data_IF_018200251150
#
_entry.id   IF_018200251150
#
_cell.length_a   1.000
_cell.length_b   1.000
_cell.length_c   1.000
_cell.angle_alpha   90.00
_cell.angle_beta   90.00
_cell.angle_gamma   90.00
#
_symmetry.space_group_name_H-M   'P 1'
#
loop_
_entity.id
_entity.type
_entity.pdbx_description
1 polymer ?
#
# COMPACT_ATOMS: atom_id res chain seq x y z
N UNK A 1 55.04 29.61 51.39
CA UNK A 1 53.83 30.06 52.14
C UNK A 1 53.22 30.34 50.68
N UNK A 2 52.08 30.02 50.00
CA UNK A 2 50.86 30.24 49.85
C UNK A 2 49.79 29.05 49.37
N UNK A 3 48.74 28.78 49.99
CA UNK A 3 47.89 27.82 49.75
C UNK A 3 47.13 27.73 48.18
N UNK A 4 46.77 26.89 48.13
CA UNK A 4 46.36 26.29 47.17
C UNK A 4 44.78 26.13 47.29
N UNK A 5 43.61 26.41 46.52
CA UNK A 5 42.52 26.64 46.86
C UNK A 5 41.75 25.83 46.11
N UNK A 6 41.05 24.68 45.84
CA UNK A 6 39.60 24.27 45.18
C UNK A 6 39.65 24.21 43.90
N UNK A 7 39.69 23.05 43.13
CA UNK A 7 39.19 22.56 41.85
C UNK A 7 37.53 22.46 42.27
N UNK A 8 36.86 23.27 40.71
CA UNK A 8 35.68 22.96 40.47
C UNK A 8 35.82 21.98 39.41
N UNK A 9 34.73 20.99 40.56
CA UNK A 9 34.39 19.75 39.09
C UNK A 9 33.07 20.69 38.42
N UNK A 10 33.68 20.62 36.74
CA UNK A 10 32.87 20.63 35.80
C UNK A 10 32.41 19.84 35.30
N UNK A 11 30.68 19.19 35.99
CA UNK A 11 30.67 17.66 34.90
C UNK A 11 29.66 18.14 34.07
N UNK A 12 30.63 17.27 32.93
CA UNK A 12 30.33 17.18 31.63
C UNK A 12 29.46 15.97 31.57
N UNK A 13 28.31 16.37 30.98
CA UNK A 13 26.82 15.64 31.01
C UNK A 13 27.41 15.21 29.51
N UNK A 14 27.51 13.87 29.65
CA UNK A 14 27.79 13.26 28.43
C UNK A 14 26.71 12.87 27.57
N UNK A 15 26.52 13.63 26.83
CA UNK A 15 25.42 13.75 25.64
C UNK A 15 25.24 12.30 24.48
N UNK A 16 24.56 11.99 24.66
CA UNK A 16 24.76 10.32 23.72
C UNK A 16 24.45 10.79 22.19
N UNK A 17 25.69 11.20 21.82
CA UNK A 17 25.53 11.03 20.36
C UNK A 17 24.93 10.17 19.97
N UNK A 18 23.92 10.17 19.53
CA UNK A 18 23.33 9.33 18.47
C UNK A 18 24.27 8.81 16.92
N UNK A 19 25.34 8.51 16.92
CA UNK A 19 25.50 8.33 15.77
C UNK A 19 24.46 7.05 14.65
N UNK A 20 24.42 7.84 13.89
CA UNK A 20 23.66 7.35 12.89
C UNK A 20 24.01 5.98 12.27
N UNK A 21 23.02 4.71 12.65
CA UNK A 21 23.91 3.76 12.14
C UNK A 21 24.33 3.49 10.73
N UNK A 22 24.25 4.55 9.96
CA UNK A 22 24.89 4.42 8.61
C UNK A 22 27.23 4.85 9.26
N UNK A 23 26.60 5.32 10.04
CA UNK A 23 28.84 4.93 10.72
C UNK A 23 29.36 3.83 10.58
N UNK A 24 28.60 2.85 11.16
CA UNK A 24 28.69 1.90 11.79
C UNK A 24 29.14 0.55 10.70
N UNK A 25 28.45 0.69 9.36
CA UNK A 25 28.00 -0.22 8.04
C UNK A 25 29.37 0.47 7.09
N UNK A 26 30.29 0.91 7.11
CA UNK A 26 31.01 1.03 5.58
C UNK A 26 30.18 2.06 4.55
N UNK A 27 29.42 2.61 4.62
CA UNK A 27 28.55 3.18 3.47
C UNK A 27 29.62 3.70 2.70
N UNK A 28 29.43 3.54 1.17
CA UNK A 28 30.58 4.30 0.34
C UNK A 28 29.85 6.14 0.07
N UNK A 29 31.16 6.79 -0.32
CA UNK A 29 30.50 8.20 -0.52
C UNK A 29 28.98 8.36 -1.12
N UNK A 30 28.07 9.27 -1.05
CA UNK A 30 26.81 9.21 -1.93
C UNK A 30 26.88 8.97 -3.60
N UNK A 31 26.83 8.06 -3.89
CA UNK A 31 27.04 7.77 -5.42
C UNK A 31 26.24 9.29 -6.25
N UNK A 32 26.44 9.78 -7.37
CA UNK A 32 25.60 10.13 -8.05
C UNK A 32 24.67 9.66 -8.78
N UNK A 33 24.36 8.26 -8.73
CA UNK A 33 23.27 7.62 -9.36
C UNK A 33 22.96 6.85 -8.05
N UNK A 34 21.34 6.88 -7.92
CA UNK A 34 20.62 5.08 -7.11
C UNK A 34 20.87 4.47 -7.97
N UNK A 35 21.50 3.57 -7.96
CA UNK A 35 21.49 1.92 -8.14
C UNK A 35 20.50 1.29 -8.13
N UNK A 36 19.51 0.42 -8.55
CA UNK A 36 18.58 0.04 -8.06
C UNK A 36 18.58 -1.61 -8.95
N UNK A 37 18.16 -2.17 -7.61
CA UNK A 37 17.95 -3.83 -8.66
C UNK A 37 16.35 -4.07 -8.17
N UNK A 38 15.88 -5.05 -9.27
CA UNK A 38 14.52 -4.95 -9.63
C UNK A 38 13.81 -6.52 -9.20
N UNK A 39 13.30 -6.76 -8.57
CA UNK A 39 12.36 -7.92 -7.89
C UNK A 39 11.14 -7.93 -8.21
N UNK A 40 11.14 -8.50 -9.67
CA UNK A 40 9.86 -8.87 -10.39
C UNK A 40 9.55 -7.91 -11.86
N UNK A 41 10.36 -8.49 -12.33
CA UNK A 41 11.38 -7.50 -13.69
C UNK A 41 9.88 -7.43 -14.63
N UNK A 42 8.84 -8.10 -14.77
CA UNK A 42 7.81 -8.93 -15.50
C UNK A 42 6.49 -7.28 -15.22
N UNK A 43 5.48 -7.49 -16.01
CA UNK A 43 4.60 -6.27 -15.92
C UNK A 43 4.68 -5.32 -15.12
N UNK A 44 4.11 -4.77 -14.11
CA UNK A 44 4.78 -3.77 -13.14
C UNK A 44 5.54 -3.25 -12.87
N UNK A 45 6.57 -4.47 -12.80
CA UNK A 45 7.83 -3.98 -12.67
C UNK A 45 8.35 -3.41 -13.51
N UNK A 46 8.52 -3.94 -14.84
CA UNK A 46 8.83 -2.98 -16.05
C UNK A 46 8.32 -1.86 -16.36
N UNK A 47 7.03 -1.12 -15.46
CA UNK A 47 6.60 0.32 -15.99
C UNK A 47 7.51 0.93 -14.49
N UNK A 48 7.35 0.42 -13.43
CA UNK A 48 8.26 0.99 -12.24
C UNK A 48 9.66 1.23 -12.52
N UNK A 49 10.17 0.21 -12.66
CA UNK A 49 11.56 0.78 -13.19
C UNK A 49 12.08 1.64 -14.55
N UNK A 50 11.31 1.81 -15.59
CA UNK A 50 11.35 2.62 -16.51
C UNK A 50 11.23 4.22 -15.80
N UNK A 51 10.14 3.94 -15.04
CA UNK A 51 9.67 5.62 -14.20
C UNK A 51 10.54 5.60 -12.97
N UNK A 52 11.08 5.08 -11.91
CA UNK A 52 12.47 4.88 -11.19
C UNK A 52 13.32 5.12 -11.70
N UNK A 53 13.74 5.23 -13.27
CA UNK A 53 15.24 5.27 -14.07
C UNK A 53 14.48 6.69 -14.72
N UNK A 54 13.66 7.59 -14.67
CA UNK A 54 13.34 8.27 -15.54
C UNK A 54 13.28 9.64 -14.24
N UNK A 55 13.27 9.14 -13.44
CA UNK A 55 13.52 9.78 -11.92
C UNK A 55 15.00 9.52 -11.62
N UNK A 56 15.84 9.38 -12.25
CA UNK A 56 17.19 9.30 -11.82
C UNK A 56 18.25 8.74 -11.29
N UNK A 57 17.32 7.24 -11.38
CA UNK A 57 17.67 5.94 -10.78
C UNK A 57 18.41 5.15 -11.99
N UNK A 58 19.09 4.39 -11.64
CA UNK A 58 19.77 3.13 -12.94
C UNK A 58 19.62 2.01 -12.51
N UNK A 59 19.45 0.82 -13.93
CA UNK A 59 19.06 -0.62 -12.85
C UNK A 59 20.26 -1.24 -13.31
N UNK A 60 20.63 -1.79 -12.09
CA UNK A 60 21.76 -2.64 -12.24
C UNK A 60 21.47 -3.82 -11.74
N UNK A 61 20.80 -4.78 -11.55
CA UNK A 61 20.52 -6.17 -11.63
C UNK A 61 18.55 -6.14 -11.67
N UNK A 62 17.92 -7.29 -12.37
CA UNK A 62 16.66 -7.54 -12.56
C UNK A 62 16.77 -9.30 -12.20
N UNK A 63 15.35 -9.52 -11.30
CA UNK A 63 15.22 -10.47 -11.02
C UNK A 63 13.42 -10.99 -11.14
N UNK A 64 13.49 -12.18 -11.93
CA UNK A 64 11.45 -12.21 -12.32
C UNK A 64 11.72 -14.28 -11.88
N UNK A 65 11.26 -14.60 -10.92
CA UNK A 65 11.09 -16.26 -11.29
C UNK A 65 10.08 -16.83 -12.83
N UNK A 66 10.12 -15.89 -13.81
CA UNK A 66 9.31 -16.38 -15.00
C UNK A 66 10.99 -16.00 -16.06
N UNK A 67 11.44 -16.83 -16.20
CA UNK A 67 12.36 -16.98 -17.73
C UNK A 67 11.96 -15.92 -18.62
N UNK A 68 10.72 -16.18 -19.00
CA UNK A 68 9.95 -15.51 -20.35
C UNK A 68 10.15 -13.67 -19.79
N UNK A 69 9.30 -13.79 -18.74
CA UNK A 69 8.94 -11.93 -18.03
C UNK A 69 10.68 -11.15 -17.99
N UNK A 70 11.74 -12.19 -17.57
CA UNK A 70 13.09 -12.38 -17.17
C UNK A 70 13.67 -11.39 -18.30
N UNK A 71 13.49 -12.46 -19.47
CA UNK A 71 14.36 -12.27 -20.78
C UNK A 71 13.75 -11.11 -21.54
N UNK A 72 11.82 -10.83 -21.39
CA UNK A 72 11.31 -9.56 -22.18
C UNK A 72 11.78 -8.51 -21.23
N UNK A 73 12.43 -8.21 -19.69
CA UNK A 73 12.66 -7.12 -18.98
C UNK A 73 14.19 -6.80 -19.51
N UNK A 74 15.11 -7.77 -19.60
CA UNK A 74 16.47 -7.62 -20.16
C UNK A 74 16.99 -7.20 -20.91
N UNK A 75 15.82 -6.62 -22.34
CA UNK A 75 16.17 -6.44 -23.52
C UNK A 75 16.07 -5.27 -23.23
N UNK A 76 15.62 -4.44 -22.31
CA UNK A 76 15.38 -2.61 -22.36
C UNK A 76 16.66 -2.42 -21.09
N UNK A 77 17.47 -3.34 -20.73
CA UNK A 77 18.75 -3.32 -19.81
C UNK A 77 20.18 -4.17 -20.40
N UNK A 78 20.31 -4.00 -21.59
CA UNK A 78 21.78 -4.52 -22.03
C UNK A 78 22.76 -5.05 -21.01
N UNK A 79 23.27 -5.74 -20.70
CA UNK A 79 24.70 -6.44 -20.13
C UNK A 79 24.33 -6.90 -18.44
N UNK A 80 22.92 -6.15 -18.28
CA UNK A 80 23.03 -6.28 -16.56
C UNK A 80 23.00 -7.35 -16.12
N UNK A 81 23.69 -7.99 -15.02
CA UNK A 81 22.60 -9.45 -14.22
C UNK A 81 21.47 -9.34 -14.25
N UNK A 82 20.69 -10.93 -14.36
CA UNK A 82 19.89 -11.49 -14.02
C UNK A 82 19.57 -12.94 -13.13
N UNK A 83 19.15 -13.22 -12.50
CA UNK A 83 18.38 -13.88 -12.03
C UNK A 83 17.09 -14.15 -11.75
N UNK A 84 16.77 -15.72 -11.48
CA UNK A 84 15.47 -16.24 -11.11
C UNK A 84 15.24 -15.94 -9.56
N UNK A 85 16.05 -15.88 -9.12
CA UNK A 85 15.73 -16.35 -7.51
C UNK A 85 16.41 -15.03 -6.88
N UNK A 86 15.19 -14.26 -6.19
CA UNK A 86 16.01 -13.17 -5.32
C UNK A 86 17.17 -13.11 -4.21
N UNK A 87 17.17 -14.21 -3.96
CA UNK A 87 17.55 -14.58 -2.68
C UNK A 87 19.01 -14.73 -2.94
N UNK A 88 19.10 -15.09 -4.81
CA UNK A 88 21.01 -15.89 -5.18
C UNK A 88 20.77 -14.30 -5.29
N UNK A 89 20.90 -13.15 -5.89
CA UNK A 89 20.72 -11.93 -6.77
C UNK A 89 21.35 -11.15 -5.38
N UNK A 90 20.20 -10.96 -4.09
CA UNK A 90 21.47 -10.47 -2.76
C UNK A 90 22.52 -11.02 -2.31
N UNK A 91 22.30 -12.77 -2.21
CA UNK A 91 23.86 -12.86 -2.13
C UNK A 91 25.12 -13.05 -3.01
N UNK A 92 24.87 -12.22 -4.32
CA UNK A 92 25.99 -13.03 -5.43
C UNK A 92 26.31 -11.17 -6.12
N UNK A 93 25.09 -10.21 -5.66
CA UNK A 93 25.18 -8.92 -6.67
C UNK A 93 25.11 -7.71 -5.06
N UNK A 94 25.88 -7.18 -4.73
CA UNK A 94 25.83 -6.23 -3.71
C UNK A 94 25.95 -5.16 -4.24
N UNK A 95 26.31 -4.29 -5.89
CA UNK A 95 26.12 -3.18 -5.99
C UNK A 95 24.88 -2.80 -6.61
N UNK A 96 23.93 -2.68 -5.35
CA UNK A 96 22.82 -1.95 -5.64
C UNK A 96 22.93 -0.96 -4.16
N UNK A 97 22.17 0.06 -4.53
CA UNK A 97 21.44 0.99 -2.66
C UNK A 97 20.37 0.72 -3.10
N UNK A 98 19.53 0.68 -3.67
CA UNK A 98 18.03 0.28 -3.35
C UNK A 98 17.29 -1.18 -4.30
N UNK A 99 16.02 -1.21 -3.62
CA UNK A 99 15.49 -2.37 -4.28
C UNK A 99 14.41 -2.18 -4.60
N UNK A 100 13.66 -2.44 -5.76
CA UNK A 100 11.87 -2.26 -6.22
C UNK A 100 11.35 -3.24 -6.39
N UNK A 101 10.91 -3.59 -5.39
CA UNK A 101 9.83 -4.93 -5.04
C UNK A 101 8.65 -4.85 -6.04
N UNK A 102 8.43 -5.79 -6.73
CA UNK A 102 7.31 -5.55 -7.96
C UNK A 102 6.78 -7.46 -7.86
N UNK A 103 6.56 -7.74 -7.08
CA UNK A 103 6.39 -9.10 -6.87
C UNK A 103 4.81 -9.47 -6.85
N UNK A 104 4.41 -10.41 -6.68
CA UNK A 104 2.87 -10.68 -5.79
C UNK A 104 2.89 -10.09 -4.44
N UNK A 105 1.63 -9.92 -4.19
CA UNK A 105 1.48 -9.26 -2.86
C UNK A 105 1.66 -9.97 -1.29
N UNK A 106 2.05 -11.59 -1.83
CA UNK A 106 2.58 -12.45 -0.85
C UNK A 106 4.11 -12.16 -0.29
N UNK A 107 4.90 -11.90 -1.21
CA UNK A 107 6.33 -12.17 -1.12
C UNK A 107 6.80 -10.67 -1.22
N UNK A 108 6.11 -9.60 -0.46
CA UNK A 108 6.28 -7.71 -1.15
C UNK A 108 7.51 -7.82 0.56
N UNK A 109 6.61 -8.53 1.46
CA UNK A 109 7.71 -7.91 2.83
C UNK A 109 8.80 -9.58 2.91
N UNK A 110 8.50 -10.64 2.95
CA UNK A 110 9.98 -11.14 2.74
C UNK A 110 11.12 -10.74 1.92
N UNK A 111 10.55 -9.92 1.11
CA UNK A 111 11.91 -9.46 0.15
C UNK A 111 11.95 -8.33 0.71
N UNK A 112 11.30 -7.45 0.86
CA UNK A 112 11.30 -5.57 0.76
C UNK A 112 11.86 -5.77 2.48
N UNK A 113 12.32 -6.92 4.03
CA UNK A 113 12.57 -7.27 4.94
C UNK A 113 14.25 -7.81 4.69
N UNK A 114 14.43 -8.31 3.67
CA UNK A 114 15.71 -9.01 3.29
C UNK A 114 16.83 -7.71 2.82
N UNK A 115 15.89 -7.14 2.10
CA UNK A 115 16.46 -5.93 1.94
C UNK A 115 16.95 -4.95 2.48
N UNK A 116 16.17 -4.56 3.07
CA UNK A 116 16.05 -3.65 4.48
C UNK A 116 17.19 -4.07 5.65
N UNK A 117 17.19 -5.34 5.77
CA UNK A 117 18.57 -6.12 6.52
C UNK A 117 19.92 -5.91 5.91
N UNK A 118 20.12 -6.07 4.96
CA UNK A 118 21.01 -5.80 3.83
C UNK A 118 21.76 -3.90 3.76
N UNK A 119 20.63 -3.08 4.29
CA UNK A 119 20.71 -1.61 4.67
C UNK A 119 20.18 -1.24 2.82
N UNK A 120 19.58 -1.63 2.43
CA UNK A 120 18.76 -0.96 1.04
C UNK A 120 17.75 -0.61 1.10
N UNK A 121 17.55 0.48 0.39
CA UNK A 121 16.66 1.14 0.16
C UNK A 121 15.78 0.60 -0.52
N UNK A 122 14.27 0.77 -0.31
CA UNK A 122 13.62 -0.30 -0.98
C UNK A 122 12.30 0.58 -1.29
N UNK A 123 11.59 0.06 -2.46
CA UNK A 123 10.37 0.87 -3.37
C UNK A 123 9.56 -0.77 -3.33
N UNK A 124 8.48 -0.82 -2.28
CA UNK A 124 7.46 -2.16 -2.52
C UNK A 124 6.46 -1.76 -3.28
N UNK A 125 5.73 -2.16 -4.31
CA UNK A 125 4.56 -2.16 -4.82
C UNK A 125 3.49 -2.36 -3.69
N UNK A 126 2.23 -1.98 -3.96
CA UNK A 126 1.16 -1.70 -3.25
C UNK A 126 0.60 -3.10 -3.79
N UNK A 127 -0.60 -3.68 -2.70
CA UNK A 127 -0.34 -3.20 -1.25
C UNK A 127 0.51 -3.27 -0.53
N UNK A 128 1.06 -2.81 0.69
CA UNK A 128 2.72 -2.42 1.00
C UNK A 128 2.62 -4.17 1.47
N UNK A 129 2.09 -5.25 2.21
CA UNK A 129 2.28 -6.51 2.51
C UNK A 129 0.91 -6.95 2.34
N UNK A 130 0.85 -8.01 2.71
CA UNK A 130 -0.21 -9.28 2.17
C UNK A 130 -0.75 -9.72 3.78
N UNK A 131 -0.04 -9.56 5.09
CA UNK A 131 -1.38 -9.31 6.37
C UNK A 131 -0.79 -8.68 7.09
N UNK A 132 -1.36 -8.49 8.48
CA UNK A 132 -1.39 -7.08 9.45
C UNK A 132 0.00 -6.88 10.14
N UNK A 133 0.89 -8.63 10.59
CA UNK A 133 2.13 -8.87 11.37
C UNK A 133 3.27 -8.31 10.59
N UNK A 134 3.06 -8.60 8.75
CA UNK A 134 4.08 -8.57 8.02
C UNK A 134 4.24 -6.41 7.57
N UNK A 135 3.04 -5.69 8.16
CA UNK A 135 3.34 -4.32 8.17
C UNK A 135 4.13 -4.08 9.53
N UNK A 136 3.60 -4.83 10.29
CA UNK A 136 4.60 -4.18 11.79
C UNK A 136 6.24 -4.70 11.54
N UNK A 137 6.48 -5.70 11.02
CA UNK A 137 7.54 -6.35 10.88
C UNK A 137 8.66 -5.23 9.41
N UNK A 138 7.30 -4.93 9.00
CA UNK A 138 8.58 -3.85 7.77
C UNK A 138 8.66 -2.36 8.26
N UNK A 139 8.06 -1.98 9.14
CA UNK A 139 8.16 -0.75 10.12
C UNK A 139 8.83 -0.91 11.02
N UNK A 140 9.01 -1.76 11.76
CA UNK A 140 9.90 -1.75 12.69
C UNK A 140 11.42 -2.51 12.32
N UNK A 141 11.78 -3.14 11.21
CA UNK A 141 13.18 -2.63 10.04
C UNK A 141 13.08 -1.93 9.64
N UNK A 142 12.11 -1.28 9.18
CA UNK A 142 12.46 0.47 8.57
C UNK A 142 13.44 0.93 9.67
N UNK A 143 12.44 1.20 11.16
CA UNK A 143 12.66 1.81 12.12
C UNK A 143 14.33 1.46 12.71
N UNK A 144 14.66 0.12 12.76
CA UNK A 144 15.82 -0.17 13.36
C UNK A 144 17.05 0.17 12.10
N UNK A 145 16.96 -0.06 10.81
CA UNK A 145 17.58 0.26 9.68
C UNK A 145 17.96 1.72 9.30
N UNK A 146 16.79 2.45 9.34
CA UNK A 146 16.91 3.64 9.43
C UNK A 146 16.84 4.17 7.63
N UNK A 147 16.72 3.06 6.39
CA UNK A 147 16.84 3.24 5.11
C UNK A 147 15.13 3.84 4.79
N UNK A 148 15.35 4.61 3.75
CA UNK A 148 14.09 4.95 2.86
C UNK A 148 12.98 3.92 2.19
N UNK A 149 11.87 4.16 2.89
CA UNK A 149 10.49 2.90 2.62
C UNK A 149 9.36 3.31 1.89
N UNK A 150 8.67 3.39 0.72
CA UNK A 150 8.14 3.74 0.11
C UNK A 150 6.91 3.13 -0.29
N UNK A 151 5.95 2.74 -0.21
CA UNK A 151 4.96 2.29 -0.94
C UNK A 151 4.65 2.44 -2.32
N UNK A 152 4.50 1.96 -3.18
CA UNK A 152 4.42 2.17 -4.65
C UNK A 152 2.81 2.54 -4.75
N UNK A 153 2.03 2.93 -3.88
CA UNK A 153 0.26 3.26 -4.04
C UNK A 153 0.52 4.43 -5.49
N UNK A 154 1.70 5.03 -5.53
CA UNK A 154 1.68 6.33 -6.39
C UNK A 154 1.16 7.72 -6.18
N UNK A 155 0.81 7.47 -4.97
CA UNK A 155 0.11 8.71 -4.58
C UNK A 155 -0.52 9.70 -4.90
N UNK A 156 -1.60 9.15 -5.53
CA UNK A 156 -2.17 9.91 -6.83
C UNK A 156 -2.09 11.68 -6.68
N UNK A 157 -1.99 11.83 -8.15
CA UNK A 157 -2.03 13.86 -7.96
C UNK A 157 -3.31 13.90 -7.25
N UNK A 158 -4.29 13.85 -8.10
CA UNK A 158 -5.82 14.33 -7.70
C UNK A 158 -6.08 13.86 -5.96
N UNK A 159 -5.45 13.18 -5.18
CA UNK A 159 -5.36 13.05 -3.66
C UNK A 159 -5.32 14.55 -2.96
N UNK A 160 -4.43 15.42 -3.87
CA UNK A 160 -4.25 16.44 -2.99
C UNK A 160 -5.50 17.51 -3.22
N UNK A 161 -6.16 17.51 -5.06
CA UNK A 161 -7.37 18.10 -4.86
C UNK A 161 -8.15 17.79 -3.73
N UNK A 162 -8.62 16.54 -3.41
CA UNK A 162 -9.66 16.20 -2.15
C UNK A 162 -9.16 16.75 -1.04
N UNK A 163 -7.93 16.77 -0.70
CA UNK A 163 -7.24 17.43 0.64
C UNK A 163 -7.65 19.26 0.46
N UNK A 164 -7.20 19.83 -0.32
CA UNK A 164 -7.79 21.44 -0.54
C UNK A 164 -9.21 21.46 -0.47
N UNK A 165 -9.86 20.81 -1.22
CA UNK A 165 -11.66 20.81 -1.24
C UNK A 165 -11.95 20.55 0.23
N UNK A 166 -11.35 19.55 1.07
CA UNK A 166 -11.80 19.53 2.52
C UNK A 166 -11.62 20.23 3.32
N UNK A 167 -10.07 21.11 3.47
CA UNK A 167 -9.60 22.09 3.88
C UNK A 167 -10.80 23.43 3.58
N UNK A 168 -11.40 23.80 2.56
CA UNK A 168 -12.32 24.93 2.30
C UNK A 168 -13.30 24.80 3.31
N UNK A 169 -13.78 23.73 3.69
CA UNK A 169 -15.04 23.83 5.02
C UNK A 169 -16.47 23.86 4.14
N UNK A 170 -16.52 23.55 2.53
CA UNK A 170 -17.57 23.43 1.73
C UNK A 170 -18.74 22.29 2.37
N UNK A 171 -17.70 21.38 2.59
CA UNK A 171 -18.87 20.03 2.97
C UNK A 171 -19.07 19.75 4.40
N UNK A 172 -18.63 20.80 5.37
CA UNK A 172 -18.55 21.13 6.37
C UNK A 172 -17.82 19.25 7.39
N UNK A 173 -18.32 19.09 8.16
CA UNK A 173 -17.30 17.85 9.07
C UNK A 173 -17.79 16.76 8.36
N UNK A 174 -16.81 15.80 7.96
CA UNK A 174 -16.99 14.24 7.18
C UNK A 174 -17.61 13.06 7.65
N UNK A 175 -18.88 13.04 7.90
CA UNK A 175 -19.19 12.17 8.89
C UNK A 175 -19.71 10.60 8.25
N UNK A 176 -19.30 10.90 6.18
CA UNK A 176 -18.94 9.13 6.23
C UNK A 176 -18.20 9.54 4.68
N UNK A 177 -17.72 8.44 4.67
CA UNK A 177 -16.49 7.95 3.35
C UNK A 177 -17.42 6.63 2.68
N UNK A 178 -17.61 7.07 1.27
CA UNK A 178 -17.80 5.98 0.11
C UNK A 178 -16.43 5.71 -0.61
N UNK A 179 -16.27 4.18 -1.39
CA UNK A 179 -15.05 4.15 -2.24
C UNK A 179 -15.53 3.23 -2.60
N UNK A 180 -15.40 2.92 -3.87
CA UNK A 180 -16.18 1.61 -4.62
C UNK A 180 -14.52 1.61 -6.19
N UNK A 181 -14.91 0.41 -6.70
CA UNK A 181 -14.17 0.29 -8.00
C UNK A 181 -15.09 -1.06 -9.07
N UNK A 182 -14.72 -1.07 -10.05
CA UNK A 182 -14.97 -1.90 -11.06
C UNK A 182 -14.58 -3.38 -11.15
N UNK A 183 -13.67 -3.79 -10.04
CA UNK A 183 -12.73 -4.72 -9.78
C UNK A 183 -13.58 -5.68 -8.89
N UNK A 184 -13.23 -7.22 -9.54
CA UNK A 184 -12.57 -7.87 -10.19
C UNK A 184 -12.97 -7.67 -11.72
N UNK A 185 -14.23 -7.35 -12.30
CA UNK A 185 -14.03 -7.27 -13.59
C UNK A 185 -13.74 -8.52 -14.11
N UNK A 186 -12.73 -7.98 -15.18
CA UNK A 186 -12.03 -9.08 -16.85
C UNK A 186 -10.68 -9.29 -15.52
N UNK A 187 -10.16 -9.03 -14.68
CA UNK A 187 -8.56 -8.53 -14.13
C UNK A 187 -8.52 -10.49 -13.71
N UNK A 188 -9.44 -10.95 -13.12
CA UNK A 188 -9.15 -12.24 -12.24
C UNK A 188 -10.67 -12.74 -12.20
N UNK A 189 -10.62 -14.29 -12.12
CA UNK A 189 -11.68 -14.78 -11.85
C UNK A 189 -12.47 -14.23 -10.77
N UNK A 190 -13.54 -13.87 -11.00
CA UNK A 190 -14.59 -14.13 -9.68
C UNK A 190 -14.69 -14.88 -8.28
N UNK A 191 -14.64 -15.24 -7.15
CA UNK A 191 -14.71 -15.92 -6.23
C UNK A 191 -14.40 -17.62 -6.73
N UNK A 192 -13.30 -18.13 -7.55
CA UNK A 192 -13.14 -19.80 -7.64
C UNK A 192 -13.02 -19.88 -6.52
N UNK A 193 -14.61 -21.36 -6.39
CA UNK A 193 -14.57 -22.08 -5.02
C UNK A 193 -13.68 -23.39 -4.16
N UNK A 194 -12.17 -23.47 -5.38
CA UNK A 194 -11.56 -23.97 -4.60
C UNK A 194 -10.05 -23.53 -5.36
N UNK A 195 -9.05 -23.81 -5.26
CA UNK A 195 -7.61 -24.05 -5.66
C UNK A 195 -7.43 -24.95 -6.66
N UNK A 196 -6.44 -24.59 -7.66
CA UNK A 196 -6.02 -25.66 -8.90
C UNK A 196 -5.80 -27.18 -8.04
N UNK A 197 -5.94 -28.14 -8.36
CA UNK A 197 -6.27 -29.41 -8.12
C UNK A 197 -5.04 -29.72 -8.95
N UNK A 198 -4.53 -29.47 -10.20
CA UNK A 198 -3.24 -29.87 -10.99
C UNK A 198 -2.51 -28.62 -11.52
N UNK A 199 -1.27 -28.63 -11.99
CA UNK A 199 -0.79 -27.53 -12.35
C UNK A 199 0.30 -28.39 -13.58
N UNK A 200 0.67 -27.42 -14.57
CA UNK A 200 2.07 -27.27 -15.39
C UNK A 200 3.37 -26.67 -15.03
N UNK A 201 4.67 -26.58 -15.00
CA UNK A 201 5.73 -26.06 -15.34
C UNK A 201 5.56 -25.24 -16.53
N UNK A 202 5.21 -24.51 -16.86
CA UNK A 202 5.06 -24.14 -18.43
C UNK A 202 4.79 -22.72 -18.34
N UNK A 203 5.07 -22.00 -19.79
CA UNK A 203 5.62 -20.18 -19.38
C UNK A 203 6.17 -19.55 -18.86
N UNK A 204 7.59 -20.18 -18.90
CA UNK A 204 8.48 -20.03 -17.98
C UNK A 204 8.87 -19.99 -16.53
N UNK A 205 7.81 -20.69 -16.68
CA UNK A 205 8.53 -21.53 -14.79
C UNK A 205 9.01 -22.77 -14.84
N UNK A 206 9.91 -23.34 -13.50
CA UNK A 206 9.96 -24.68 -13.50
C UNK A 206 10.08 -24.72 -12.04
N UNK A 207 10.03 -25.81 -11.09
CA UNK A 207 9.67 -26.40 -10.17
C UNK A 207 10.21 -25.25 -9.33
N UNK A 208 11.70 -25.01 -9.08
CA UNK A 208 12.58 -24.55 -8.65
C UNK A 208 11.91 -22.82 -8.77
N UNK A 209 11.24 -22.48 -9.47
CA UNK A 209 11.26 -20.79 -9.61
C UNK A 209 9.73 -20.28 -9.41
N UNK A 210 9.38 -21.60 -9.54
CA UNK A 210 7.88 -22.42 -8.74
C UNK A 210 7.81 -21.93 -7.23
N UNK A 211 8.76 -22.52 -6.90
CA UNK A 211 8.90 -22.71 -4.73
C UNK A 211 9.38 -21.30 -4.88
N UNK A 212 9.99 -20.92 -5.39
CA UNK A 212 10.55 -19.06 -5.25
C UNK A 212 9.05 -17.97 -5.13
N UNK A 213 8.60 -18.43 -6.34
CA UNK A 213 6.88 -17.63 -6.48
C UNK A 213 6.22 -17.88 -5.31
N UNK A 214 5.41 -18.99 -4.72
CA UNK A 214 5.14 -19.32 -3.47
C UNK A 214 5.76 -18.93 -2.30
N UNK A 215 6.97 -18.61 -2.54
CA UNK A 215 7.25 -17.61 -1.24
C UNK A 215 7.27 -18.42 0.02
N UNK A 216 6.60 -17.59 1.27
CA UNK A 216 6.39 -17.81 2.25
C UNK A 216 4.52 -18.39 2.16
N UNK A 217 4.17 -18.04 0.77
CA UNK A 217 2.67 -18.99 0.84
C UNK A 217 2.37 -20.25 0.84
N UNK A 218 1.23 -20.49 1.05
CA UNK A 218 1.23 -22.32 0.72
C UNK A 218 1.03 -22.54 -0.40
N UNK A 219 1.65 -24.07 -0.52
CA UNK A 219 2.05 -24.77 -1.90
C UNK A 219 0.78 -25.17 -2.68
N UNK A 220 0.58 -24.74 -3.55
CA UNK A 220 -0.42 -25.00 -4.81
C UNK A 220 0.37 -25.44 -5.98
N UNK A 221 -0.39 -25.82 -7.22
CA UNK A 221 0.40 -26.80 -8.29
C UNK A 221 0.41 -25.08 -9.23
N UNK A 222 1.47 -24.84 -10.31
CA UNK A 222 1.94 -24.44 -11.11
C UNK A 222 0.77 -24.08 -11.65
N UNK A 223 -0.58 -22.69 -12.24
CA UNK A 223 -1.45 -22.41 -12.95
C UNK A 223 -2.02 -21.59 -13.52
N UNK A 224 -2.11 -21.08 -15.05
CA UNK A 224 -2.36 -19.36 -15.23
C UNK A 224 -3.69 -19.05 -14.30
N UNK A 225 -4.42 -19.86 -13.27
CA UNK A 225 -5.40 -19.05 -12.75
C UNK A 225 -4.68 -18.93 -11.59
N UNK A 226 -3.10 -18.87 -11.29
CA UNK A 226 -2.54 -18.09 -10.19
C UNK A 226 -1.71 -17.19 -10.65
N UNK A 227 -0.39 -17.98 -11.51
CA UNK A 227 0.25 -16.73 -12.16
C UNK A 227 0.18 -16.53 -13.88
N UNK A 228 0.83 -15.41 -14.27
CA UNK A 228 1.19 -14.40 -13.75
C UNK A 228 0.54 -13.50 -13.20
N UNK A 229 -0.63 -13.43 -12.91
CA UNK A 229 -1.18 -12.18 -12.54
C UNK A 229 -2.66 -12.63 -11.94
N UNK A 230 -3.49 -13.61 -12.19
CA UNK A 230 -4.75 -13.96 -11.43
C UNK A 230 -4.47 -14.10 -9.61
N UNK A 231 -3.18 -13.92 -9.37
CA UNK A 231 -3.10 -14.74 -7.84
C UNK A 231 -3.76 -13.32 -7.14
N UNK A 232 -4.25 -11.93 -7.44
CA UNK A 232 -4.77 -11.21 -6.70
C UNK A 232 -6.33 -11.73 -6.33
N UNK A 233 -6.77 -12.22 -6.35
CA UNK A 233 -8.17 -12.98 -6.26
C UNK A 233 -7.86 -14.23 -5.13
N UNK A 234 -7.10 -14.98 -5.07
CA UNK A 234 -6.71 -15.59 -4.15
C UNK A 234 -5.99 -15.92 -2.68
N UNK A 235 -7.02 -16.16 -1.73
CA UNK A 235 -6.42 -15.71 -0.81
C UNK A 235 -4.76 -15.95 0.23
N UNK A 236 -4.80 -16.38 -0.31
CA UNK A 236 -3.15 -17.39 -0.34
C UNK A 236 -2.05 -15.92 -0.19
N UNK A 237 -2.50 -15.36 -1.74
CA UNK A 237 -1.39 -14.79 -2.39
C UNK A 237 -1.69 -13.19 -2.85
N UNK A 238 -3.33 -12.69 -2.84
CA UNK A 238 -3.31 -11.49 -3.12
C UNK A 238 -4.39 -11.09 -1.56
N UNK A 239 -4.92 -9.57 -1.99
CA UNK A 239 -5.53 -9.08 -1.13
C UNK A 239 -6.93 -8.28 -1.87
N UNK A 240 -7.63 -9.20 -2.88
CA UNK A 240 -8.62 -8.95 -3.75
C UNK A 240 -8.27 -7.36 -3.67
N UNK A 241 -9.85 -7.11 -4.58
CA UNK A 241 -10.27 -5.57 -4.84
C UNK A 241 -9.60 -4.55 -3.95
N UNK A 242 -10.05 -5.13 -2.54
CA UNK A 242 -9.93 -3.84 -1.43
C UNK A 242 -8.05 -3.92 -1.67
N UNK A 243 -7.28 -4.69 -1.23
CA UNK A 243 -6.03 -4.57 -1.22
C UNK A 243 -5.28 -3.92 -2.96
N UNK A 244 -5.81 -4.07 -4.01
CA UNK A 244 -5.59 -3.78 -5.33
C UNK A 244 -6.00 -2.40 -5.40
N UNK A 245 -7.51 -1.83 -5.08
CA UNK A 245 -7.89 -0.88 -5.54
C UNK A 245 -7.91 0.56 -4.86
N UNK A 246 -8.53 -0.46 -3.28
CA UNK A 246 -9.06 0.82 -2.16
C UNK A 246 -7.38 1.72 -1.66
N UNK A 247 -6.35 1.17 -1.89
CA UNK A 247 -4.79 1.24 -1.86
C UNK A 247 -4.70 2.68 -2.52
N UNK A 248 -5.01 3.00 -3.81
CA UNK A 248 -5.22 4.10 -4.67
C UNK A 248 -6.30 4.98 -4.15
N UNK A 249 -7.42 4.34 -4.20
CA UNK A 249 -8.78 5.61 -4.48
C UNK A 249 -9.45 6.07 -2.62
N UNK A 250 -8.94 5.43 -1.40
CA UNK A 250 -8.98 5.85 -0.28
C UNK A 250 -7.75 6.25 0.70
N UNK A 251 -6.59 6.63 -0.38
CA UNK A 251 -5.38 7.25 -0.29
C UNK A 251 -5.85 8.41 0.21
N UNK A 252 -6.46 9.63 -0.35
CA UNK A 252 -6.88 10.41 0.41
C UNK A 252 -7.49 10.96 1.28
N UNK A 253 -8.44 9.82 1.70
CA UNK A 253 -9.15 9.72 2.64
C UNK A 253 -8.58 9.52 4.07
N UNK A 254 -7.30 8.58 4.03
CA UNK A 254 -6.93 8.25 5.08
C UNK A 254 -5.78 9.03 5.55
N UNK A 255 -5.23 9.83 4.58
CA UNK A 255 -4.37 11.04 4.55
C UNK A 255 -4.80 12.43 5.19
N UNK A 256 -5.84 12.59 5.05
CA UNK A 256 -6.54 13.32 5.11
C UNK A 256 -7.13 13.50 6.83
N UNK A 257 -7.75 12.34 6.55
CA UNK A 257 -8.73 11.83 7.97
C UNK A 257 -7.70 11.60 9.16
N UNK A 258 -6.66 11.22 9.02
CA UNK A 258 -5.27 10.65 10.08
C UNK A 258 -5.41 9.43 10.51
N UNK A 259 -6.55 8.44 9.24
CA UNK A 259 -6.71 6.87 9.94
C UNK A 259 -5.82 5.71 10.41
N UNK A 260 -5.79 5.27 11.07
CA UNK A 260 -5.01 3.92 11.18
C UNK A 260 -6.25 2.75 11.26
N UNK A 261 -5.82 1.86 11.78
CA UNK A 261 -6.95 0.37 11.63
C UNK A 261 -8.17 0.80 12.17
N UNK A 262 -9.44 0.40 11.64
CA UNK A 262 -10.65 0.49 12.31
C UNK A 262 -11.03 -0.18 13.66
N UNK A 263 -12.29 0.10 14.27
CA UNK A 263 -12.41 -0.51 15.51
C UNK A 263 -13.73 -1.34 15.18
N UNK A 264 -14.07 -1.21 14.09
CA UNK A 264 -15.23 -2.00 13.98
C UNK A 264 -14.89 -2.69 12.37
N UNK A 265 -15.53 -3.74 12.07
CA UNK A 265 -15.83 -4.37 10.26
C UNK A 265 -16.65 -4.80 9.93
N UNK A 266 -17.66 -5.07 9.07
CA UNK A 266 -18.35 -6.10 8.73
C UNK A 266 -18.08 -5.89 6.75
N UNK A 267 -18.16 -7.62 6.93
CA UNK A 267 -17.76 -7.69 5.51
C UNK A 267 -18.96 -8.37 4.49
N UNK A 268 -19.43 -7.97 3.99
CA UNK A 268 -21.16 -8.29 2.99
C UNK A 268 -20.95 -8.49 2.06
N UNK A 269 -21.03 -10.26 1.70
CA UNK A 269 -20.85 -10.47 -0.01
C UNK A 269 -22.11 -11.69 0.39
N UNK A 270 -22.53 -12.61 -0.82
CA UNK A 270 -23.75 -13.11 -0.71
C UNK A 270 -23.21 -14.59 -0.70
N UNK A 271 -21.75 -15.27 -0.70
CA UNK A 271 -21.24 -16.48 -0.62
C UNK A 271 -20.02 -16.53 0.08
N UNK A 272 -19.49 -16.48 1.14
CA UNK A 272 -17.87 -16.70 1.22
C UNK A 272 -16.89 -17.72 0.78
N UNK A 273 -16.07 -17.42 0.23
CA UNK A 273 -15.19 -17.98 -0.64
C UNK A 273 -14.23 -18.41 -0.24
N UNK A 274 -13.69 -19.83 0.42
CA UNK A 274 -12.78 -20.27 1.11
C UNK A 274 -11.32 -20.33 0.51
N UNK A 275 -11.57 -20.80 -0.33
CA UNK A 275 -10.53 -20.32 -1.50
C UNK A 275 -9.40 -18.44 -2.12
N UNK A 276 -10.70 -17.82 -2.63
CA UNK A 276 -10.59 -16.96 -2.93
C UNK A 276 -11.61 -15.80 -2.37
N UNK A 277 -11.64 -14.45 -2.46
CA UNK A 277 -11.87 -13.67 -2.28
C UNK A 277 -13.23 -13.75 -2.86
N UNK A 278 -14.62 -12.63 -2.21
CA UNK A 278 -16.14 -13.00 -2.80
C UNK A 278 -15.98 -11.86 -4.45
N UNK A 279 -16.61 -12.63 -5.14
CA UNK A 279 -16.71 -11.67 -6.37
C UNK A 279 -17.17 -10.52 -6.30
N UNK A 280 -18.48 -10.37 -5.98
CA UNK A 280 -19.01 -8.90 -5.03
C UNK A 280 -18.88 -8.92 -3.64
N UNK A 281 -18.50 -7.33 -3.09
CA UNK A 281 -18.21 -7.84 -1.63
C UNK A 281 -18.42 -6.05 -1.37
N UNK A 282 -19.18 -5.92 0.11
CA UNK A 282 -19.25 -4.57 0.69
C UNK A 282 -18.14 -4.79 1.84
N UNK A 283 -17.50 -3.32 2.03
CA UNK A 283 -16.98 -3.80 3.71
C UNK A 283 -17.44 -2.40 3.86
N UNK A 284 -17.92 -2.41 5.32
CA UNK A 284 -18.29 -1.27 6.11
C UNK A 284 -16.86 -1.02 7.44
N UNK A 285 -16.67 -0.24 7.72
CA UNK A 285 -15.63 -0.01 8.76
C UNK A 285 -15.58 1.29 9.30
N UNK A 286 -15.76 1.11 10.52
CA UNK A 286 -15.64 1.80 11.37
C UNK A 286 -14.44 3.12 12.34
N UNK A 287 -14.13 4.03 11.62
CA UNK A 287 -13.07 4.63 12.52
C UNK A 287 -13.09 5.63 13.76
N UNK A 288 -12.41 5.26 14.55
CA UNK A 288 -12.15 6.04 16.05
C UNK A 288 -11.97 7.64 15.68
N UNK A 289 -12.34 8.70 16.37
CA UNK A 289 -12.05 10.03 16.32
C UNK A 289 -10.05 10.10 16.01
N UNK A 290 -9.79 10.95 15.44
CA UNK A 290 -8.44 11.45 14.98
C UNK A 290 -8.07 12.78 15.67
N UNK A 291 -6.66 13.12 15.80
CA UNK A 291 -6.44 14.66 15.79
C UNK A 291 -6.51 15.54 14.51
N UNK A 292 -7.01 14.51 13.16
CA UNK A 292 -7.60 15.50 11.98
C UNK A 292 -9.05 15.20 11.78
N UNK A 293 -9.25 14.57 12.50
CA UNK A 293 -11.15 13.96 12.29
C UNK A 293 -11.32 13.76 13.88
N UNK A 294 -12.28 14.87 14.79
CA UNK A 294 -12.58 14.64 16.24
C UNK A 294 -13.73 13.67 16.06
N UNK A 295 -14.06 13.04 15.23
CA UNK A 295 -15.31 12.20 15.45
C UNK A 295 -15.41 10.85 14.61
N UNK A 296 -16.20 10.35 14.86
CA UNK A 296 -16.11 8.68 14.11
C UNK A 296 -16.45 9.38 12.73
N UNK A 297 -16.11 8.07 11.94
CA UNK A 297 -16.54 8.09 10.88
C UNK A 297 -16.30 6.99 10.22
N UNK A 298 -17.86 6.50 9.56
CA UNK A 298 -17.97 5.24 8.56
C UNK A 298 -17.47 5.75 7.40
N UNK A 299 -16.81 4.40 7.22
CA UNK A 299 -15.92 3.90 5.74
C UNK A 299 -16.76 2.82 5.04
N UNK A 300 -17.22 2.96 3.73
CA UNK A 300 -17.72 1.74 3.07
C UNK A 300 -16.93 1.48 1.92
N UNK A 301 -16.90 0.35 1.51
CA UNK A 301 -16.08 -0.09 0.64
C UNK A 301 -17.30 -0.92 -0.28
N UNK A 302 -17.08 -0.83 -1.80
CA UNK A 302 -17.56 -1.44 -2.60
C UNK A 302 -16.69 -1.85 -3.29
N UNK A 303 -17.22 -2.92 -4.74
CA UNK A 303 -16.70 -3.47 -5.83
C UNK A 303 -17.70 -4.32 -7.05
N UNK A 304 -16.97 -4.98 -7.87
CA UNK A 304 -17.74 -5.09 -8.83
C UNK A 304 -18.47 -4.38 -9.84
N UNK A 305 -18.43 -3.16 -10.03
CA UNK A 305 -19.52 -2.17 -10.63
C UNK A 305 -20.71 -1.98 -9.66
N UNK A 306 -20.34 -1.90 -8.22
CA UNK A 306 -21.64 -1.49 -7.33
C UNK A 306 -21.21 -0.15 -7.09
N UNK A 307 -21.96 0.42 -7.43
CA UNK A 307 -22.34 2.10 -7.22
C UNK A 307 -22.82 2.27 -5.91
N UNK A 308 -22.12 3.19 -5.18
CA UNK A 308 -22.80 3.53 -4.39
C UNK A 308 -24.48 4.47 -4.31
N UNK A 309 -24.93 4.26 -2.97
CA UNK A 309 -26.54 5.29 -3.24
C UNK A 309 -26.09 6.52 -3.63
N UNK A 310 -27.11 6.91 -4.33
CA UNK A 310 -26.82 8.51 -4.67
C UNK A 310 -27.47 9.35 -3.32
N UNK A 311 -26.50 9.67 -3.07
CA UNK A 311 -27.37 11.06 -2.00
C UNK A 311 -28.17 11.60 -2.47
N UNK A 312 -29.35 12.18 -1.81
CA UNK A 312 -30.41 13.33 -2.17
C UNK A 312 -30.01 14.24 -2.31
N UNK A 313 -30.46 14.57 -3.39
CA UNK A 313 -30.46 16.02 -3.83
C UNK A 313 -29.57 16.26 -4.66
N UNK A 314 -28.68 15.59 -4.93
CA UNK A 314 -27.32 15.24 -6.15
C UNK A 314 -28.46 15.50 -7.65
N UNK A 315 -27.76 16.36 -8.86
CA UNK A 315 -28.32 16.92 -10.22
C UNK A 315 -29.19 14.97 -10.74
N UNK A 316 -30.26 14.83 -11.12
CA UNK A 316 -30.79 13.90 -11.87
C UNK A 316 -30.09 13.23 -13.11
N UNK A 317 -29.29 14.19 -13.55
CA UNK A 317 -28.29 13.78 -15.03
C UNK A 317 -26.73 13.32 -14.33
N UNK A 318 -26.27 13.19 -12.95
CA UNK A 318 -25.24 12.72 -12.26
C UNK A 318 -25.08 11.28 -12.09
N UNK A 319 -23.73 10.92 -12.67
CA UNK A 319 -23.31 9.65 -12.90
C UNK A 319 -22.12 9.63 -11.74
N UNK A 320 -22.07 8.03 -11.26
CA UNK A 320 -20.89 7.56 -10.61
C UNK A 320 -19.85 6.82 -11.84
N UNK A 321 -18.86 6.91 -11.94
CA UNK A 321 -17.89 6.12 -12.96
C UNK A 321 -17.55 4.55 -12.08
N UNK A 322 -16.94 3.94 -13.24
CA UNK A 322 -16.36 2.65 -12.75
C UNK A 322 -15.21 2.61 -11.24
N UNK A 323 -15.12 3.80 -10.56
CA UNK A 323 -14.10 4.06 -9.67
C UNK A 323 -14.21 5.22 -9.10
N UNK A 324 -14.35 5.22 -7.38
CA UNK A 324 -14.57 6.86 -7.17
C UNK A 324 -14.53 6.43 -5.87
N UNK A 325 -14.28 8.01 -5.29
CA UNK A 325 -14.08 8.34 -3.97
C UNK A 325 -15.12 9.61 -3.42
N UNK A 326 -16.44 9.14 -2.52
CA UNK A 326 -16.72 10.04 -2.07
C UNK A 326 -16.97 10.52 -0.72
N UNK A 327 -17.09 12.36 -0.27
CA UNK A 327 -17.20 12.34 0.95
C UNK A 327 -18.41 12.88 1.20
N UNK A 328 -19.45 12.57 2.28
CA UNK A 328 -20.45 12.95 2.65
C UNK A 328 -20.09 13.68 4.20
N UNK A 329 -20.12 15.29 4.60
CA UNK A 329 -19.92 15.60 5.29
C UNK A 329 -21.72 16.71 6.06
N UNK A 330 -21.49 17.18 6.63
CA UNK A 330 -22.26 17.79 7.29
C UNK A 330 -23.52 18.57 6.23
N UNK A 331 -22.59 19.65 5.42
CA UNK A 331 -22.91 21.00 4.73
C UNK A 331 -23.42 20.27 3.36
N UNK A 332 -23.21 19.28 2.99
CA UNK A 332 -22.54 18.92 1.47
C UNK A 332 -21.94 17.55 1.42
N UNK A 333 -21.70 17.00 0.15
CA UNK A 333 -21.33 16.12 -0.58
C UNK A 333 -20.12 16.43 -2.08
N UNK A 334 -19.03 15.84 -1.48
CA UNK A 334 -18.12 15.73 -3.16
C UNK A 334 -17.85 14.66 -3.33
N UNK A 335 -17.69 14.30 -4.80
CA UNK A 335 -16.93 12.96 -5.53
C UNK A 335 -15.85 13.17 -6.18
N UNK A 336 -15.13 12.19 -6.35
CA UNK A 336 -14.29 12.29 -7.56
C UNK A 336 -13.53 11.11 -7.56
N UNK A 337 -12.94 11.00 -8.33
CA UNK A 337 -11.90 9.53 -8.86
C UNK A 337 -10.52 9.75 -8.77
N UNK A 338 -9.94 9.23 -7.87
CA UNK A 338 -8.09 9.22 -8.00
C UNK A 338 -7.61 8.57 -8.77
N UNK A 339 -7.85 6.80 -8.90
CA UNK A 339 -7.51 6.18 -10.26
C UNK A 339 -8.38 6.58 -11.26
N UNK A 340 -7.26 7.09 -12.49
CA UNK A 340 -7.96 7.97 -13.65
C UNK A 340 -8.40 9.35 -13.79
N UNK A 341 -8.63 9.46 -12.40
CA UNK A 341 -8.05 11.32 -12.32
C UNK A 341 -8.83 11.96 -13.18
N UNK A 342 -10.02 12.05 -11.93
CA UNK A 342 -11.26 12.95 -12.15
C UNK A 342 -10.94 13.69 -10.76
N UNK A 343 -10.43 15.18 -10.76
CA UNK A 343 -10.95 16.10 -9.90
C UNK A 343 -11.92 16.09 -9.23
N UNK A 344 -11.85 15.64 -7.77
CA UNK A 344 -12.86 16.37 -6.92
C UNK A 344 -14.30 17.37 -7.26
N UNK A 345 -15.35 17.10 -6.91
CA UNK A 345 -16.42 18.29 -7.23
C UNK A 345 -17.21 18.45 -6.46
N UNK A 346 -18.08 19.39 -5.72
CA UNK A 346 -19.34 18.94 -5.05
C UNK A 346 -20.42 18.90 -5.50
N UNK A 347 -21.20 17.71 -5.41
CA UNK A 347 -22.37 17.15 -5.66
C UNK A 347 -23.52 17.41 -5.41
N UNK A 348 -23.95 17.55 -4.00
CA UNK A 348 -25.16 18.17 -3.24
C UNK A 348 -24.48 19.15 -2.60
N UNK A 349 -25.23 20.17 -1.88
CA UNK A 349 -25.40 21.45 -0.77
C UNK A 349 -25.78 20.76 0.49
N UNK A 350 -26.21 21.14 1.50
CA UNK A 350 -26.78 20.93 2.87
C UNK A 350 -28.33 21.01 2.68
N UNK A 351 -28.92 20.17 3.41
CA UNK A 351 -30.09 19.25 3.40
C UNK A 351 -30.13 18.05 1.72
N UNK A 352 -29.05 18.19 1.06
CA UNK A 352 -28.57 17.03 0.15
C UNK A 352 -29.26 17.72 -1.13
N UNK A 353 -29.90 19.34 -1.39
CA UNK A 353 -30.40 19.38 -2.80
C UNK A 353 -29.22 19.89 -4.03
N UNK A 354 -29.89 19.68 -4.85
CA UNK A 354 -29.24 20.47 -5.93
C UNK A 354 -30.20 22.00 -6.07
N UNK A 355 -29.44 22.58 -5.77
CA UNK A 355 -30.34 24.09 -5.97
C UNK A 355 -28.79 24.91 -6.39
N UNK A 356 -29.26 26.73 -6.19
CA UNK A 356 -28.12 27.60 -6.23
C UNK A 356 -27.25 27.31 -5.37
N UNK A 357 -27.47 27.15 -4.30
CA UNK A 357 -26.33 27.30 -3.28
C UNK A 357 -25.12 25.53 -3.96
N UNK A 358 -26.22 24.68 -3.96
CA UNK A 358 -24.75 23.49 -4.27
C UNK A 358 -24.13 24.05 -5.62
N UNK A 359 -24.52 24.97 -6.61
CA UNK A 359 -23.80 25.56 -7.59
C UNK A 359 -22.95 26.78 -7.32
N UNK A 360 -23.00 27.18 -6.30
CA UNK A 360 -21.99 28.29 -5.94
C UNK A 360 -20.82 27.61 -5.15
N UNK A 361 -21.15 26.40 -4.21
CA UNK A 361 -20.23 25.63 -3.42
C UNK A 361 -19.27 24.83 -4.99
N UNK A 362 -19.74 24.51 -6.21
CA UNK A 362 -19.23 23.69 -6.99
C UNK A 362 -18.38 24.31 -7.88
N UNK A 363 -18.68 26.05 -7.98
CA UNK A 363 -18.09 26.73 -8.47
C UNK A 363 -16.70 26.81 -7.84
N UNK A 364 -16.73 27.53 -6.35
CA UNK A 364 -15.43 27.80 -5.27
C UNK A 364 -14.74 26.31 -5.01
N UNK A 365 -15.42 25.24 -5.30
CA UNK A 365 -14.74 24.04 -4.89
C UNK A 365 -13.36 24.18 -6.11
N UNK A 366 -14.22 24.40 -7.64
CA UNK A 366 -13.66 23.85 -8.73
C UNK A 366 -12.14 25.23 -8.38
N UNK A 367 -12.62 26.49 -8.21
CA UNK A 367 -11.19 27.27 -8.10
C UNK A 367 -10.24 27.40 -6.94
N UNK A 368 -10.58 26.64 -6.03
CA UNK A 368 -9.83 26.39 -4.35
C UNK A 368 -8.17 25.10 -5.12
N UNK A 369 -9.54 24.19 -6.21
CA UNK A 369 -8.48 23.24 -7.18
C UNK A 369 -7.63 23.53 -8.17
N UNK A 370 -8.22 24.88 -8.64
CA UNK A 370 -7.07 25.20 -9.76
C UNK A 370 -5.99 25.25 -9.95
N UNK A 371 -4.90 25.10 -11.23
CA UNK A 371 -2.94 25.21 -10.63
C UNK A 371 -2.85 24.34 -9.80
N UNK A 372 -3.12 23.58 -9.18
CA UNK A 372 -2.49 22.65 -8.10
C UNK A 372 -1.59 22.29 -9.00
N UNK A 373 -0.13 22.20 -8.59
CA UNK A 373 0.91 21.31 -8.91
C UNK A 373 0.97 19.66 -8.32
N UNK A 374 1.43 18.66 -8.94
CA UNK A 374 1.36 17.71 -8.54
C UNK A 374 3.37 16.96 -8.87
N UNK A 375 3.41 16.24 -7.55
CA UNK A 375 4.64 15.96 -7.61
C UNK A 375 4.82 14.58 -8.46
N UNK A 376 5.83 13.93 -8.59
CA UNK A 376 6.54 12.79 -9.21
C UNK A 376 6.65 11.79 -7.99
N UNK A 377 5.87 10.72 -7.73
CA UNK A 377 5.89 9.56 -6.62
C UNK A 377 7.58 8.92 -6.69
N UNK A 378 7.60 8.80 -7.68
CA UNK A 378 9.26 7.82 -7.84
C UNK A 378 9.59 8.74 -7.63
N UNK A 379 10.08 10.22 -7.97
CA UNK A 379 11.88 11.06 -7.93
C UNK A 379 11.23 11.36 -6.33
N UNK A 380 10.26 11.13 -5.75
CA UNK A 380 10.36 11.15 -4.41
C UNK A 380 11.25 10.43 -3.44
N UNK A 381 11.20 9.05 -4.12
CA UNK A 381 11.63 7.88 -3.59
C UNK A 381 13.14 7.93 -4.10
N UNK A 382 13.45 8.38 -4.78
CA UNK A 382 14.50 8.71 -5.43
C UNK A 382 15.82 9.96 -4.98
N UNK A 383 14.97 10.66 -4.79
CA UNK A 383 15.73 11.76 -4.49
C UNK A 383 15.96 11.56 -2.52
N UNK A 384 14.42 10.93 -1.95
CA UNK A 384 14.74 10.61 -0.56
C UNK A 384 15.74 9.53 -0.54
N UNK A 385 15.89 8.28 -1.13
CA UNK A 385 17.43 7.73 -1.00
C UNK A 385 18.56 8.18 -1.12
N UNK A 386 18.63 9.28 -2.27
CA UNK A 386 20.16 9.77 -2.08
C UNK A 386 20.13 10.51 -0.93
N UNK A 387 19.24 11.15 -0.47
CA UNK A 387 18.97 12.35 0.76
C UNK A 387 19.55 11.29 1.90
N UNK A 388 19.05 10.39 2.07
CA UNK A 388 18.82 9.49 3.18
C UNK A 388 17.86 9.82 4.20
N UNK A 389 16.61 10.59 3.31
CA UNK A 389 15.85 11.25 4.33
C UNK A 389 14.11 10.56 4.45
N UNK A 390 14.21 9.01 5.24
CA UNK A 390 13.02 7.86 5.36
C UNK A 390 11.46 8.51 5.61
N UNK A 391 11.70 9.99 5.93
CA UNK A 391 10.49 10.72 6.05
C UNK A 391 9.78 11.52 5.34
N UNK A 392 10.74 11.67 4.18
CA UNK A 392 10.74 12.59 2.94
C UNK A 392 9.66 11.99 1.97
N UNK A 393 9.50 10.89 1.84
CA UNK A 393 8.22 10.35 0.87
C UNK A 393 6.83 10.31 1.59
N UNK A 394 5.95 10.77 0.84
CA UNK A 394 4.62 10.96 0.77
C UNK A 394 3.84 9.56 1.59
N UNK A 395 4.30 8.49 0.87
CA UNK A 395 3.73 7.36 0.68
C UNK A 395 5.23 6.31 1.54
N UNK A 396 5.52 6.89 2.85
CA UNK A 396 6.20 6.51 3.68
C UNK A 396 6.14 5.05 4.68
N UNK A 397 6.81 4.77 5.34
CA UNK A 397 6.04 3.52 5.82
C UNK A 397 5.54 3.99 7.08
N UNK A 398 5.67 4.72 8.11
CA UNK A 398 4.73 5.49 9.29
C UNK A 398 3.67 5.25 8.86
N UNK A 399 3.35 5.87 7.16
CA UNK A 399 1.51 5.86 6.37
C UNK A 399 1.61 4.66 6.03
N UNK A 400 2.24 4.39 4.83
CA UNK A 400 1.93 3.32 4.24
C UNK A 400 1.32 1.55 4.64
N UNK A 401 1.97 1.41 6.05
CA UNK A 401 1.44 0.26 6.48
C UNK A 401 0.88 0.67 8.11
N UNK A 402 0.09 1.30 8.33
CA UNK A 402 -1.43 1.80 9.16
C UNK A 402 -2.25 1.67 8.08
N UNK A 403 -1.87 2.17 7.35
CA UNK A 403 -3.13 2.10 5.95
C UNK A 403 -3.28 0.57 4.97
N UNK A 404 -1.90 0.39 4.64
CA UNK A 404 -2.58 -1.20 4.72
C UNK A 404 -2.76 -2.35 5.51
N UNK A 405 -2.55 -1.97 6.80
CA UNK A 405 -3.36 -3.21 8.27
C UNK A 405 -4.44 -2.89 8.17
N UNK A 406 -5.51 -1.24 7.81
CA UNK A 406 -6.47 -0.87 7.84
C UNK A 406 -7.34 -1.79 6.53
N UNK A 407 -6.91 -1.62 5.37
CA UNK A 407 -7.38 -2.63 4.36
C UNK A 407 -7.30 -3.88 4.50
N UNK A 408 -6.60 -4.29 5.27
CA UNK A 408 -6.30 -6.36 5.47
C UNK A 408 -7.48 -6.53 6.64
N UNK A 409 -7.55 -5.50 7.75
CA UNK A 409 -8.26 -5.58 8.58
C UNK A 409 -10.02 -5.99 8.02
N UNK A 410 -10.80 -4.70 7.34
CA UNK A 410 -11.07 -4.75 6.04
C UNK A 410 -11.59 -6.14 5.43
N UNK A 411 -10.63 -6.99 4.83
CA UNK A 411 -10.77 -8.29 4.05
C UNK A 411 -11.18 -8.72 4.81
N UNK A 412 -10.26 -8.91 6.15
CA UNK A 412 -10.70 -10.31 6.70
C UNK A 412 -12.14 -10.42 7.17
N UNK A 413 -12.85 -8.90 7.10
CA UNK A 413 -14.53 -9.05 7.85
C UNK A 413 -15.10 -10.19 6.89
N UNK A 414 -14.73 -9.91 5.20
CA UNK A 414 -15.57 -10.81 4.55
C UNK A 414 -14.63 -12.49 4.46
N UNK A 415 -14.31 -12.68 5.77
CA UNK A 415 -14.10 -14.60 5.81
C UNK A 415 -15.77 -14.73 6.93
N UNK A 416 -16.31 -13.59 7.22
CA UNK A 416 -16.94 -13.90 8.89
C UNK A 416 -18.04 -13.04 8.10
N UNK A 417 -18.98 -13.51 7.00
CA UNK A 417 -19.90 -12.52 6.15
C UNK A 417 -21.28 -12.07 7.07
N UNK A 418 -21.44 -10.84 7.04
CA UNK A 418 -22.60 -10.58 7.53
C UNK A 418 -22.70 -10.53 9.51
N UNK A 419 -21.33 -10.39 10.16
CA UNK A 419 -21.16 -10.24 11.25
C UNK A 419 -20.16 -9.24 11.63
N UNK A 420 -20.35 -8.69 12.38
CA UNK A 420 -19.47 -7.13 12.73
C UNK A 420 -18.48 -7.53 13.41
N UNK A 421 -17.53 -7.53 13.31
CA UNK A 421 -16.06 -7.65 13.98
C UNK A 421 -15.69 -6.23 14.83
N UNK A 422 -15.29 -6.61 16.14
CA UNK A 422 -15.01 -5.55 16.88
C UNK A 422 -12.96 -5.62 16.96
N UNK A 423 -12.76 -4.63 16.48
CA UNK A 423 -10.94 -4.94 16.22
C UNK A 423 -10.26 -3.64 17.39
N UNK A 424 -9.54 -4.11 18.00
CA UNK A 424 -8.71 -3.32 19.50
C UNK A 424 -7.61 -2.85 18.54
N UNK A 425 -7.45 -1.52 17.88
CA UNK A 425 -5.84 -1.01 17.30
C UNK A 425 -4.47 -1.20 18.45
N UNK A 426 -5.25 -1.12 19.25
CA UNK A 426 -4.00 -1.09 20.37
C UNK A 426 -3.30 -2.30 20.64
N UNK A 427 -3.97 -3.52 20.63
CA UNK A 427 -3.53 -4.37 20.56
C UNK A 427 -3.95 -5.61 19.84
N UNK A 428 -3.71 -4.63 18.47
CA UNK A 428 -4.11 -5.63 17.62
C UNK A 428 -4.87 -6.60 17.11
N UNK A 429 -6.20 -6.69 17.76
CA UNK A 429 -6.80 -8.27 17.70
C UNK A 429 -7.98 -7.42 17.75
N UNK A 430 -8.58 -8.73 16.95
CA UNK A 430 -10.41 -8.83 17.52
C UNK A 430 -10.47 -9.60 18.28
N UNK A 431 -11.13 -8.65 19.15
CA UNK A 431 -11.46 -8.66 20.56
C UNK A 431 -13.07 -9.76 20.70
N UNK A 432 -13.78 -9.90 20.00
CA UNK A 432 -15.12 -11.02 19.95
C UNK A 432 -15.11 -11.98 18.86
N UNK A 433 -14.13 -11.96 18.13
CA UNK A 433 -14.18 -13.12 16.87
C UNK A 433 -12.30 -13.59 17.35
N UNK A 434 -11.99 -14.44 18.42
CA UNK A 434 -10.38 -15.34 18.13
C UNK A 434 -10.19 -15.34 16.65
N UNK A 435 -10.79 -16.18 16.39
CA UNK A 435 -10.78 -17.02 14.84
C UNK A 435 -10.08 -16.20 13.80
N UNK A 436 -10.41 -14.88 13.84
CA UNK A 436 -10.31 -13.74 12.96
C UNK A 436 -8.68 -13.54 13.42
N UNK A 437 -7.90 -13.17 14.26
CA UNK A 437 -6.72 -13.15 14.82
C UNK A 437 -5.65 -14.43 13.81
N UNK A 438 -6.36 -15.62 13.31
CA UNK A 438 -5.38 -16.01 12.63
C UNK A 438 -4.83 -15.55 11.12
N UNK A 439 -5.64 -14.57 10.92
CA UNK A 439 -5.63 -13.82 9.22
C UNK A 439 -4.77 -12.88 9.53
N UNK A 440 -4.59 -12.05 10.87
CA UNK A 440 -3.66 -10.54 11.13
C UNK A 440 -1.68 -11.59 10.31
N UNK A 441 -1.47 -12.87 11.16
CA UNK A 441 -0.44 -13.98 10.89
C UNK A 441 0.16 -13.29 9.48
N UNK A 442 1.43 -13.35 9.88
CA UNK A 442 2.39 -13.56 8.67
C UNK A 442 2.43 -14.85 8.00
N UNK A 443 2.41 -15.17 6.85
CA UNK A 443 2.58 -16.57 6.65
C UNK A 443 4.38 -17.27 7.22
N UNK A 444 4.13 -18.20 6.52
CA UNK A 444 5.39 -19.06 7.10
C UNK A 444 5.67 -20.31 6.35
N UNK A 445 6.51 -20.27 5.09
CA UNK A 445 6.60 -22.11 4.41
C UNK A 445 7.98 -21.82 4.05
N UNK A 446 8.95 -23.14 5.10
CA UNK A 446 10.35 -23.78 5.12
C UNK A 446 11.41 -22.55 4.74
N UNK A 447 11.82 -22.26 3.83
CA UNK A 447 12.97 -21.21 3.72
C UNK A 447 12.55 -19.83 3.74
N UNK A 448 11.69 -20.05 3.36
CA UNK A 448 10.53 -18.44 3.55
C UNK A 448 9.84 -17.83 4.71
N UNK A 449 10.45 -18.60 5.67
CA UNK A 449 10.31 -18.42 7.24
C UNK A 449 10.45 -17.07 7.56
N UNK A 450 9.47 -16.18 8.12
CA UNK A 450 10.04 -14.91 9.11
C UNK A 450 9.69 -14.77 9.90
N UNK A 451 10.17 -15.70 10.78
CA UNK A 451 10.09 -15.69 12.15
C UNK A 451 11.60 -15.00 12.62
N UNK A 452 13.09 -14.86 11.37
CA UNK A 452 13.77 -14.17 12.05
C UNK A 452 13.69 -12.45 12.28
N UNK A 453 12.73 -12.09 11.88
CA UNK A 453 11.79 -10.70 12.05
C UNK A 453 10.91 -10.34 12.77
N UNK A 454 10.44 -11.19 13.58
CA UNK A 454 9.61 -11.29 15.16
C UNK A 454 10.34 -10.80 16.15
#
# INVERSE_FOLDING_TARGET
>A
MRHLTRRTFIGTTAGAFFIPARTLFGQDLPRKQLRLAVVGAGGIGGMTSGELRKAGATVAALCDVNSARLAGAAKHYPGIPTYMDWREMFRHHKDFDAVAVCTPDHTHAIVGLHAMRLGKHVYIQKPLAHSYEECQMLMAEQKRTGVVAQMGNQHHPHGKAFKVLLETGLIGDVTEVVCWTDRPGRFWPPAPKSYPATGKFDRGFTKESWDVWLGPGPEHPCSPLLAPFKWRGWWDYGTGAIGDMAIHNADPAFEILGWGSPIAVKGICDEPVVAAFPGRAKIEMTFAPTPKCPRTVKFTWMNSSQTPPMPAGVHPKYTFGDNGLMFIGTKGVFNGVVWGGKTPIVIAAAGHAWNDETKAMQRAGVEAVKGLSYHNHYKEFVDAAKAGTPEACASKMSYAAPFTQALLVGAIGLRFPNRELHFDPASARFTDCPEANEFLKAPSRGAFSMKDFT
#
